data_IF_669893017331
#
_entry.id   IF_669893017331
#
_cell.length_a   1.000
_cell.length_b   1.000
_cell.length_c   1.000
_cell.angle_alpha   90.00
_cell.angle_beta   90.00
_cell.angle_gamma   90.00
#
_symmetry.space_group_name_H-M   'P 1'
#
loop_
_entity.id
_entity.type
_entity.pdbx_description
1 polymer ?
#
# COMPACT_ATOMS: atom_id res chain seq x y z
N UNK A 1 2.33 -26.81 -3.19
CA UNK A 1 2.39 -25.67 -2.39
C UNK A 1 0.98 -24.90 -2.53
N UNK A 2 0.78 -24.90 -1.06
CA UNK A 2 -0.33 -24.51 -0.76
C UNK A 2 -0.07 -23.25 -0.25
N UNK A 3 -0.88 -22.00 -1.46
CA UNK A 3 -0.73 -20.79 -0.71
C UNK A 3 -1.64 -20.56 0.73
N UNK A 4 -0.86 -19.65 1.01
CA UNK A 4 -1.85 -19.20 2.48
C UNK A 4 -1.80 -18.01 1.65
N UNK A 5 -3.73 -18.29 1.89
CA UNK A 5 -4.86 -16.99 1.85
C UNK A 5 -4.24 -16.30 3.52
N UNK A 6 -3.44 -15.11 3.44
CA UNK A 6 -3.12 -14.61 5.03
C UNK A 6 -4.62 -13.89 5.02
N UNK A 7 -5.59 -14.58 5.38
CA UNK A 7 -6.98 -14.12 6.21
C UNK A 7 -6.64 -13.89 7.31
N UNK A 8 -5.42 -13.39 8.26
CA UNK A 8 -4.85 -13.28 9.51
C UNK A 8 -4.91 -11.78 9.71
N UNK A 9 -5.76 -11.33 10.48
CA UNK A 9 -5.80 -10.11 11.34
C UNK A 9 -4.05 -9.60 11.96
N UNK A 10 -3.53 -8.70 11.23
CA UNK A 10 -2.16 -8.80 11.72
C UNK A 10 -1.27 -7.36 11.36
N UNK A 11 -1.96 -6.33 11.77
CA UNK A 11 -1.30 -5.16 10.93
C UNK A 11 -1.97 -3.24 11.92
N UNK A 12 -2.22 -3.45 13.62
CA UNK A 12 -2.75 -2.01 14.04
C UNK A 12 -2.06 -1.51 13.66
N UNK A 13 -0.93 -1.60 13.25
CA UNK A 13 0.10 0.17 13.21
C UNK A 13 -0.11 0.32 11.75
N UNK A 14 0.00 -1.03 10.60
CA UNK A 14 -0.03 -0.37 9.26
C UNK A 14 -1.78 0.24 8.89
N UNK A 15 -2.70 -0.89 9.22
CA UNK A 15 -4.23 0.10 8.82
C UNK A 15 -4.28 0.88 9.86
N UNK A 16 -3.88 1.18 11.03
CA UNK A 16 -4.18 2.66 11.49
C UNK A 16 -3.61 4.04 11.07
N UNK A 17 -2.67 3.95 9.90
CA UNK A 17 -1.52 4.90 9.36
C UNK A 17 -2.25 4.80 8.21
N UNK A 18 -2.74 3.74 7.24
CA UNK A 18 -3.60 3.69 6.13
C UNK A 18 -4.86 4.08 6.53
N UNK A 19 -5.46 4.41 7.11
CA UNK A 19 -6.91 4.68 7.99
C UNK A 19 -6.40 6.20 7.68
N UNK A 20 -5.64 6.58 8.68
CA UNK A 20 -5.35 8.22 8.47
C UNK A 20 -5.06 8.53 7.34
N UNK A 21 -4.66 7.72 6.11
CA UNK A 21 -4.25 8.77 5.09
C UNK A 21 -5.25 9.16 3.98
N UNK A 22 -6.44 7.89 4.18
CA UNK A 22 -7.35 7.79 3.65
C UNK A 22 -8.21 9.14 4.37
N UNK A 23 -8.36 9.27 5.48
CA UNK A 23 -9.23 10.43 6.45
C UNK A 23 -8.83 11.77 5.68
N UNK A 24 -7.07 11.80 5.42
CA UNK A 24 -6.45 13.28 4.77
C UNK A 24 -6.75 13.19 3.49
N UNK A 25 -7.50 12.23 3.16
CA UNK A 25 -7.88 12.17 1.16
C UNK A 25 -6.71 12.06 0.39
N UNK A 26 -5.08 11.81 0.76
CA UNK A 26 -4.70 10.83 0.08
C UNK A 26 -5.03 9.59 -0.52
N UNK A 27 -5.82 8.83 -0.34
CA UNK A 27 -6.96 8.02 -1.41
C UNK A 27 -7.96 8.45 -1.63
N UNK A 28 -8.56 8.47 -3.03
CA UNK A 28 -9.78 8.59 -3.52
C UNK A 28 -11.02 7.57 -3.10
N UNK A 29 -10.97 8.10 -1.62
CA UNK A 29 -12.08 7.15 -0.66
C UNK A 29 -13.21 7.93 -0.82
N UNK A 30 -14.78 7.00 -1.38
CA UNK A 30 -16.12 6.99 -0.84
C UNK A 30 -16.09 7.14 0.61
N UNK A 31 -16.64 7.85 1.66
CA UNK A 31 -17.05 7.43 2.85
C UNK A 31 -17.82 5.96 2.93
N UNK A 32 -18.40 5.70 2.03
CA UNK A 32 -18.95 3.71 1.60
C UNK A 32 -17.80 2.99 2.11
N UNK A 33 -16.73 3.72 1.09
CA UNK A 33 -15.67 2.32 0.75
C UNK A 33 -14.34 2.88 1.61
N UNK A 34 -14.26 3.13 2.37
CA UNK A 34 -13.71 3.53 3.38
C UNK A 34 -12.14 2.51 3.58
N UNK A 35 -13.50 1.91 4.67
CA UNK A 35 -12.74 0.13 5.02
C UNK A 35 -12.36 -0.52 4.24
N UNK A 36 -13.34 -0.64 2.81
CA UNK A 36 -12.50 -1.58 2.13
C UNK A 36 -11.00 -0.82 1.56
N UNK A 37 -10.83 0.09 1.49
CA UNK A 37 -9.65 1.12 0.67
C UNK A 37 -8.61 0.71 1.54
N UNK A 38 -9.14 0.96 2.96
CA UNK A 38 -7.91 0.60 3.97
C UNK A 38 -7.49 -0.61 3.78
N UNK A 39 -7.90 -1.71 4.34
CA UNK A 39 -7.84 -3.40 4.02
C UNK A 39 -7.37 -3.44 2.58
N UNK A 40 -7.48 -3.02 1.38
CA UNK A 40 -6.99 -3.74 0.19
C UNK A 40 -5.76 -2.60 0.15
N UNK A 41 -5.43 -1.74 0.63
CA UNK A 41 -4.34 -0.61 0.33
C UNK A 41 -3.37 -1.82 1.67
N UNK A 42 -3.20 -2.03 2.72
CA UNK A 42 -2.59 -2.72 3.80
C UNK A 42 -2.27 -4.01 3.06
N UNK A 43 -3.14 -4.68 2.74
CA UNK A 43 -2.98 -5.64 1.95
C UNK A 43 -2.25 -6.05 1.06
N UNK A 44 -2.20 -4.77 0.37
CA UNK A 44 -0.97 -4.56 -0.81
C UNK A 44 0.27 -4.77 -0.49
N UNK A 45 0.27 -3.68 0.63
CA UNK A 45 1.78 -3.66 1.23
C UNK A 45 2.56 -4.62 2.11
N UNK A 46 1.19 -5.52 2.78
CA UNK A 46 1.66 -6.94 3.06
C UNK A 46 2.06 -7.57 2.42
N UNK A 47 0.81 -8.08 1.08
CA UNK A 47 1.89 -8.63 0.32
C UNK A 47 3.02 -8.19 -0.69
N UNK A 48 3.15 -7.59 -1.05
CA UNK A 48 4.43 -6.99 -1.66
C UNK A 48 6.00 -7.18 -0.77
N UNK A 49 5.78 -6.91 0.98
CA UNK A 49 6.60 -7.31 2.19
C UNK A 49 6.78 -8.82 2.05
N UNK A 50 5.69 -9.80 2.21
CA UNK A 50 5.78 -11.40 2.13
C UNK A 50 5.86 -11.93 1.45
N UNK A 51 5.04 -12.20 0.03
CA UNK A 51 5.30 -12.83 -0.82
C UNK A 51 5.70 -12.16 -1.82
N UNK A 52 6.48 -11.34 -2.19
CA UNK A 52 7.23 -10.72 -2.76
C UNK A 52 8.67 -10.41 -2.40
N UNK A 53 8.50 -10.46 -1.05
CA UNK A 53 9.94 -10.31 -0.45
C UNK A 53 10.45 -8.57 -0.33
N UNK A 54 9.53 -8.09 -0.46
CA UNK A 54 10.22 -6.33 -0.40
C UNK A 54 9.59 -5.74 -1.84
N UNK A 55 10.13 -6.88 -2.91
CA UNK A 55 10.14 -6.44 -4.03
C UNK A 55 9.19 -7.07 -5.17
N UNK A 56 7.96 -6.37 -5.48
CA UNK A 56 7.20 -6.85 -6.43
C UNK A 56 7.29 -6.58 -7.97
N UNK A 57 8.04 -7.63 -8.60
CA UNK A 57 8.72 -7.53 -10.19
C UNK A 57 7.37 -6.84 -11.03
N UNK A 58 8.06 -5.94 -12.02
CA UNK A 58 7.37 -4.93 -12.95
C UNK A 58 6.27 -6.29 -14.10
N UNK A 59 7.06 -7.42 -14.24
CA UNK A 59 5.67 -7.85 -15.01
C UNK A 59 4.78 -8.91 -14.30
N UNK A 60 5.21 -8.98 -12.99
CA UNK A 60 4.09 -9.42 -12.14
C UNK A 60 2.57 -8.31 -12.31
N UNK A 61 3.28 -6.79 -11.91
CA UNK A 61 2.20 -6.16 -12.05
C UNK A 61 1.33 -6.16 -12.18
N UNK A 62 0.46 -6.36 -13.66
CA UNK A 62 -0.59 -7.04 -14.29
C UNK A 62 -1.85 -7.70 -13.33
N UNK A 63 -0.85 -8.96 -13.00
CA UNK A 63 -1.45 -9.99 -12.00
C UNK A 63 -1.70 -9.99 -10.64
N UNK A 64 -0.84 -8.77 -10.32
CA UNK A 64 -1.31 -8.84 -8.93
C UNK A 64 -2.43 -7.45 -9.02
N UNK A 65 -2.53 -6.83 -9.74
CA UNK A 65 -3.80 -5.76 -9.84
C UNK A 65 -4.88 -6.38 -9.92
N UNK A 66 -5.01 -7.28 -10.89
CA UNK A 66 -6.35 -8.41 -11.26
C UNK A 66 -5.61 -8.84 -9.95
N UNK A 67 -5.72 -9.30 -9.48
CA UNK A 67 -5.80 -10.40 -8.18
C UNK A 67 -6.50 -9.25 -6.87
N UNK A 68 -5.84 -8.07 -6.73
CA UNK A 68 -6.64 -7.76 -5.80
C UNK A 68 -7.93 -6.61 -6.17
N UNK A 69 -8.28 -6.07 -7.49
CA UNK A 69 -9.24 -5.95 -8.17
C UNK A 69 -10.59 -6.76 -8.09
N UNK A 70 -9.95 -8.00 -8.14
CA UNK A 70 -10.98 -9.72 -8.03
C UNK A 70 -11.48 -9.77 -6.45
N UNK A 71 -10.91 -9.50 -5.61
CA UNK A 71 -10.68 -9.38 -4.28
C UNK A 71 -11.93 -8.01 -3.64
N UNK A 72 -11.48 -7.35 -4.20
CA UNK A 72 -11.77 -6.33 -3.36
C UNK A 72 -13.19 -5.33 -4.13
N UNK A 73 -13.92 -5.67 -5.20
CA UNK A 73 -14.75 -5.71 -5.97
C UNK A 73 -14.75 -4.04 -6.83
N UNK A 74 -12.70 -3.51 -6.61
CA UNK A 74 -12.73 -2.15 -7.13
C UNK A 74 -11.58 -2.65 -8.61
N UNK A 75 -11.74 -1.46 -9.33
CA UNK A 75 -11.77 -1.42 -10.95
C UNK A 75 -9.97 -1.94 -10.36
N UNK A 76 -9.41 -2.44 -11.66
CA UNK A 76 -7.80 -2.15 -11.92
C UNK A 76 -7.62 -0.91 -11.93
N UNK A 77 -8.03 -0.26 -12.43
CA UNK A 77 -7.92 1.22 -12.76
C UNK A 77 -7.91 2.18 -11.27
N UNK A 78 -8.66 1.84 -10.18
CA UNK A 78 -8.64 1.87 -8.97
C UNK A 78 -7.29 1.67 -8.00
N UNK A 79 -7.35 0.47 -8.38
CA UNK A 79 -5.78 -0.63 -7.86
C UNK A 79 -4.49 -0.25 -8.35
N UNK A 80 -4.37 0.41 -9.46
CA UNK A 80 -3.29 1.16 -10.39
C UNK A 80 -3.46 2.86 -9.68
N UNK A 81 -4.43 3.18 -9.10
CA UNK A 81 -4.38 4.79 -8.66
C UNK A 81 -3.65 4.40 -7.51
N UNK A 82 -3.85 3.16 -6.41
CA UNK A 82 -3.61 3.28 -4.90
C UNK A 82 -2.07 3.09 -5.05
N UNK A 83 -1.68 2.23 -5.97
CA UNK A 83 -0.02 2.19 -6.36
C UNK A 83 0.97 3.24 -6.43
N UNK A 84 0.10 4.25 -7.28
CA UNK A 84 0.97 5.36 -7.51
C UNK A 84 0.69 6.32 -6.69
N UNK A 85 -0.66 6.78 -5.70
CA UNK A 85 -0.72 7.10 -4.76
C UNK A 85 0.28 6.75 -3.73
N UNK A 86 0.76 5.35 -3.31
CA UNK A 86 1.40 4.79 -2.82
C UNK A 86 3.02 5.40 -2.87
N UNK A 87 3.47 5.49 -4.16
CA UNK A 87 4.51 6.12 -4.50
C UNK A 87 4.86 7.43 -4.82
N UNK A 88 3.68 8.51 -4.95
CA UNK A 88 3.70 9.58 -4.65
C UNK A 88 3.74 10.00 -3.43
N UNK A 89 3.32 9.18 -2.06
CA UNK A 89 3.57 9.16 -0.48
C UNK A 89 4.98 8.71 -0.23
N UNK A 90 5.97 8.08 -1.62
CA UNK A 90 6.62 7.40 -1.47
C UNK A 90 6.88 6.27 -0.01
N UNK A 91 5.97 5.56 -0.01
CA UNK A 91 5.76 4.14 0.47
C UNK A 91 6.69 3.29 -0.57
N UNK A 92 6.28 3.40 -1.34
CA UNK A 92 6.45 2.40 -2.50
C UNK A 92 7.39 3.12 -3.51
N UNK A 93 8.72 2.46 -4.35
CA UNK A 93 9.78 2.96 -4.73
C UNK A 93 9.98 2.33 -6.14
N UNK A 94 9.88 3.02 -7.54
CA UNK A 94 11.00 2.11 -8.56
C UNK A 94 11.93 1.89 -8.70
N UNK A 95 12.55 0.87 -8.42
CA UNK A 95 13.99 0.42 -8.76
C UNK A 95 14.33 -0.23 -9.83
N UNK A 96 15.91 -0.16 -10.28
CA UNK A 96 16.61 -1.18 -11.52
C UNK A 96 17.53 -2.11 -10.67
N UNK A 97 17.49 -3.30 -10.50
CA UNK A 97 18.66 -3.95 -9.91
C UNK A 97 19.65 -3.74 -11.10
N UNK A 98 21.15 -3.88 -11.04
CA UNK A 98 21.89 -3.03 -12.05
C UNK A 98 22.25 -4.18 -12.05
N UNK A 99 22.47 -5.55 -11.95
CA UNK A 99 23.02 -6.54 -12.62
C UNK A 99 22.23 -7.46 -13.32
N UNK A 100 20.47 -7.11 -12.85
CA UNK A 100 19.91 -7.82 -13.82
C UNK A 100 19.19 -7.11 -15.07
N UNK A 101 19.09 -5.86 -14.68
CA UNK A 101 18.37 -4.95 -15.48
C UNK A 101 17.03 -5.06 -15.38
N UNK A 102 16.69 -5.79 -13.95
CA UNK A 102 15.09 -6.12 -13.96
C UNK A 102 14.25 -5.16 -13.25
N UNK A 103 13.11 -4.56 -13.64
CA UNK A 103 12.48 -3.36 -12.62
C UNK A 103 11.42 -3.89 -11.64
N UNK A 104 11.41 -3.28 -10.24
CA UNK A 104 10.87 -3.89 -9.38
C UNK A 104 10.46 -2.27 -8.95
N UNK A 105 8.94 -2.67 -8.14
CA UNK A 105 8.24 -2.08 -7.25
C UNK A 105 9.01 -2.56 -5.84
N UNK A 106 9.29 -1.87 -5.20
CA UNK A 106 10.10 -1.91 -3.60
C UNK A 106 9.51 -0.94 -2.59
N UNK A 107 9.05 -1.68 -1.32
CA UNK A 107 8.89 -0.55 -0.32
C UNK A 107 9.94 0.43 0.21
N UNK A 108 9.43 1.17 0.12
CA UNK A 108 10.65 2.88 0.44
C UNK A 108 11.50 1.97 1.48
N UNK A 109 13.29 2.04 1.61
CA UNK A 109 13.27 2.63 3.08
C UNK A 109 13.22 3.51 3.75
N UNK A 110 12.81 4.40 3.34
CA UNK A 110 12.25 5.60 4.24
C UNK A 110 10.35 5.45 4.64
N UNK A 111 9.62 4.17 4.15
CA UNK A 111 8.35 3.64 4.93
C UNK A 111 8.39 3.95 6.27
N UNK A 112 8.87 3.20 6.78
CA UNK A 112 9.37 3.44 8.43
C UNK A 112 8.89 5.15 8.86
N UNK A 113 10.09 5.55 8.27
CA UNK A 113 9.82 6.94 9.14
C UNK A 113 9.13 7.88 8.10
N UNK A 114 8.69 8.35 7.00
CA UNK A 114 7.46 8.58 6.56
C UNK A 114 6.14 8.62 7.27
N UNK A 115 6.01 7.18 7.40
CA UNK A 115 4.81 7.08 8.16
C UNK A 115 4.47 7.47 9.41
N UNK A 116 5.81 7.37 10.25
CA UNK A 116 5.54 8.16 12.07
C UNK A 116 5.65 9.52 11.73
N UNK A 117 6.15 10.21 10.48
CA UNK A 117 6.53 11.71 10.49
C UNK A 117 4.70 12.28 10.10
N UNK A 118 4.22 11.43 9.14
CA UNK A 118 2.50 11.63 9.02
C UNK A 118 1.77 12.08 9.71
N UNK A 119 2.16 10.68 11.10
CA UNK A 119 1.37 10.72 12.06
C UNK A 119 1.81 11.73 13.55
N UNK A 120 3.24 11.74 13.32
CA UNK A 120 2.81 13.12 14.32
C UNK A 120 2.48 14.65 13.55
N UNK A 121 2.72 14.55 12.31
CA UNK A 121 2.17 15.85 12.05
C UNK A 121 0.91 16.11 12.25
N UNK A 122 -0.03 15.24 12.07
CA UNK A 122 -1.60 14.98 12.00
C UNK A 122 -1.71 15.52 13.12
N UNK A 123 -1.20 14.63 14.41
CA UNK A 123 -1.51 14.85 16.28
C UNK A 123 -1.29 16.17 16.61
N UNK A 124 -0.23 16.59 15.76
CA UNK A 124 0.03 18.00 15.87
C UNK A 124 -1.05 19.05 15.80
N UNK A 125 -1.50 18.88 14.33
CA UNK A 125 -2.34 19.77 13.75
C UNK A 125 -3.95 19.70 14.87
N UNK A 126 -4.29 18.33 15.20
CA UNK A 126 -5.84 18.49 16.16
C UNK A 126 -5.18 18.90 16.98
N UNK A 127 -3.86 19.05 18.10
CA UNK A 127 -3.86 19.34 19.09
C UNK A 127 -3.64 21.19 19.32
N UNK A 128 -3.44 21.60 18.03
CA UNK A 128 -3.27 22.80 18.12
C UNK A 128 -4.85 23.35 17.82
N UNK A 129 -5.76 23.43 19.43
CA UNK A 129 -6.59 24.18 19.28
C UNK A 129 -6.72 25.15 20.51
#
# INVERSE_FOLDING_TARGET
MTRKTYLGHGGTMIDSIIEKLVEMGAFPARKKTKTETIRVVSNMLEAIKYEYNGRLPRWELKTFVTRFANQSKFSERQIYRYINELKALGFLEDIVDVGTQKHYIVLSKRFGSRMLALYRDYNKWLGEV
#
